data_IF_384006214478
#
_entry.id   IF_384006214478
#
_cell.length_a   1.000
_cell.length_b   1.000
_cell.length_c   1.000
_cell.angle_alpha   90.00
_cell.angle_beta   90.00
_cell.angle_gamma   90.00
#
_symmetry.space_group_name_H-M   'P 1'
#
loop_
_entity.id
_entity.type
_entity.pdbx_description
1 polymer ?
#
# COMPACT_ATOMS: atom_id res chain seq x y z
N UNK A 1 -23.43 6.78 9.34
CA UNK A 1 -23.15 5.81 8.64
C UNK A 1 -21.17 5.73 8.87
N UNK A 2 -20.79 4.38 8.75
CA UNK A 2 -19.29 4.87 8.76
C UNK A 2 -18.82 4.34 6.73
N UNK A 3 -17.87 5.27 7.19
CA UNK A 3 -16.93 5.16 5.48
C UNK A 3 -16.74 3.85 5.73
N UNK A 4 -16.74 3.57 4.00
CA UNK A 4 -16.22 2.17 3.49
C UNK A 4 -14.93 1.59 4.12
N UNK A 5 -14.00 2.57 4.04
CA UNK A 5 -12.54 2.81 4.51
C UNK A 5 -12.77 2.07 5.70
N UNK A 6 -13.14 2.40 6.88
CA UNK A 6 -13.26 2.21 8.07
C UNK A 6 -13.98 0.89 8.73
N UNK A 7 -14.92 0.63 8.13
CA UNK A 7 -15.24 -0.88 8.01
C UNK A 7 -14.91 -2.24 7.18
N UNK A 8 -13.71 -1.55 5.94
CA UNK A 8 -12.39 -2.04 5.68
C UNK A 8 -11.49 -2.84 6.83
N UNK A 9 -11.27 -1.33 6.98
CA UNK A 9 -10.15 -1.58 8.30
C UNK A 9 -10.44 -2.23 9.43
N UNK A 10 -11.47 -2.10 10.07
CA UNK A 10 -11.89 -2.98 11.13
C UNK A 10 -12.16 -4.21 10.85
N UNK A 11 -12.24 -4.69 9.27
CA UNK A 11 -12.43 -6.22 9.00
C UNK A 11 -10.94 -6.87 9.23
N UNK A 12 -9.88 -5.43 8.85
CA UNK A 12 -8.21 -5.82 8.73
C UNK A 12 -7.75 -6.29 9.86
N UNK A 13 -8.11 -5.30 10.71
CA UNK A 13 -7.79 -5.88 12.04
C UNK A 13 -8.28 -6.90 12.81
N UNK A 14 -9.93 -6.90 12.62
CA UNK A 14 -10.05 -8.59 13.57
C UNK A 14 -9.33 -9.53 12.39
N UNK A 15 -8.92 -9.90 11.39
CA UNK A 15 -7.65 -10.55 10.84
C UNK A 15 -6.59 -10.54 11.41
N UNK A 16 -6.19 -9.35 12.00
CA UNK A 16 -4.96 -9.16 12.28
C UNK A 16 -4.82 -9.68 14.05
N UNK A 17 -5.98 -10.04 14.61
CA UNK A 17 -6.65 -9.86 15.78
C UNK A 17 -5.27 -11.19 16.72
N UNK A 18 -4.66 -12.44 16.05
CA UNK A 18 -3.43 -13.01 16.70
C UNK A 18 -2.33 -12.53 16.31
N UNK A 19 -2.10 -12.19 15.68
CA UNK A 19 -0.54 -11.23 15.18
C UNK A 19 -0.55 -9.74 15.44
N UNK A 20 -1.61 -9.30 16.20
CA UNK A 20 -1.53 -7.96 17.10
C UNK A 20 -0.47 -7.91 18.06
N UNK A 21 0.17 -7.82 18.73
CA UNK A 21 1.64 -7.60 19.99
C UNK A 21 0.31 -8.13 21.02
N UNK A 22 0.09 -9.30 21.20
CA UNK A 22 -0.17 -9.07 22.54
C UNK A 22 0.78 -9.33 24.10
N UNK A 23 1.29 -7.70 23.73
CA UNK A 23 2.96 -7.61 25.37
C UNK A 23 3.76 -8.80 25.29
N UNK A 24 3.80 -9.56 23.75
CA UNK A 24 4.67 -10.85 24.43
C UNK A 24 5.80 -10.84 23.84
N UNK A 25 6.78 -10.82 24.79
CA UNK A 25 8.27 -10.61 23.91
C UNK A 25 8.74 -11.99 23.22
N UNK A 26 9.08 -11.35 22.18
CA UNK A 26 9.79 -12.14 20.70
C UNK A 26 8.68 -12.52 19.85
N UNK A 27 7.51 -11.90 19.61
CA UNK A 27 6.50 -11.61 18.31
C UNK A 27 7.76 -10.18 17.79
N UNK A 28 7.83 -10.25 16.16
CA UNK A 28 7.92 -9.36 15.70
C UNK A 28 6.52 -8.76 15.04
N UNK A 29 6.31 -7.19 15.14
CA UNK A 29 5.40 -6.39 14.84
C UNK A 29 4.96 -6.96 13.72
N UNK A 30 3.75 -7.10 13.27
CA UNK A 30 2.97 -7.14 12.13
C UNK A 30 3.49 -6.00 11.04
N UNK A 31 3.54 -6.78 9.74
CA UNK A 31 3.54 -5.99 8.25
C UNK A 31 2.48 -6.10 7.71
N UNK A 32 1.42 -5.00 6.90
CA UNK A 32 0.62 -5.00 6.65
C UNK A 32 1.19 -4.21 5.27
N UNK A 33 0.94 -5.06 4.09
CA UNK A 33 1.01 -4.55 2.86
C UNK A 33 -0.23 -4.49 1.86
N UNK A 34 -0.51 -3.16 1.62
CA UNK A 34 -2.07 -2.81 0.54
C UNK A 34 -1.85 -2.24 -0.44
N UNK A 35 -2.03 -2.90 -1.34
CA UNK A 35 -1.56 -2.81 -3.23
C UNK A 35 -2.83 -2.30 -3.73
N UNK A 36 -2.80 -1.80 -4.78
CA UNK A 36 -4.29 -1.68 -5.52
C UNK A 36 -3.37 -0.53 -6.81
N UNK A 37 -4.00 -0.11 -7.84
CA UNK A 37 -3.70 0.89 -8.69
C UNK A 37 -3.95 1.72 -8.53
N UNK A 38 -3.50 2.76 -9.13
CA UNK A 38 -3.64 4.54 -8.96
C UNK A 38 -4.95 4.51 -9.21
N UNK A 39 -5.66 4.94 -8.31
CA UNK A 39 -6.89 5.48 -7.99
C UNK A 39 -8.12 4.72 -7.12
N UNK A 40 -7.33 3.18 -6.58
CA UNK A 40 -8.08 2.29 -6.26
C UNK A 40 -9.10 2.37 -5.35
N UNK A 41 -8.72 3.22 -3.91
CA UNK A 41 -8.69 3.59 -2.96
C UNK A 41 -7.89 2.86 -1.51
N UNK A 42 -6.82 2.47 -1.71
CA UNK A 42 -6.17 1.94 -1.18
C UNK A 42 -4.97 2.71 0.08
N UNK A 43 -5.08 4.04 -0.20
CA UNK A 43 -4.52 5.37 0.26
C UNK A 43 -5.58 5.32 1.44
N UNK A 44 -6.74 6.17 0.82
CA UNK A 44 -8.08 6.02 1.79
C UNK A 44 -7.73 4.93 2.80
N UNK A 45 -8.14 3.43 2.93
CA UNK A 45 -7.87 2.38 3.14
C UNK A 45 -7.30 2.06 4.39
N UNK A 46 -5.79 2.74 3.88
CA UNK A 46 -4.34 2.98 4.66
C UNK A 46 -3.99 3.42 6.00
N UNK A 47 -5.07 5.01 5.39
CA UNK A 47 -5.30 5.90 6.86
C UNK A 47 -6.07 5.50 7.43
N UNK A 48 -7.25 4.84 7.18
CA UNK A 48 -8.35 4.02 7.96
C UNK A 48 -8.03 3.16 8.48
N UNK A 49 -6.84 2.21 8.60
CA UNK A 49 -6.44 1.12 9.13
C UNK A 49 -5.35 1.75 9.96
N UNK A 50 -4.42 2.59 9.92
CA UNK A 50 -3.47 3.62 10.39
C UNK A 50 -4.53 4.29 12.19
N UNK A 51 -5.16 5.02 11.68
CA UNK A 51 -6.32 5.97 12.55
C UNK A 51 -6.85 5.06 13.62
N UNK A 52 -7.38 3.41 13.04
CA UNK A 52 -7.76 2.73 14.06
C UNK A 52 -6.93 1.60 14.82
N UNK A 53 -5.51 1.75 14.49
CA UNK A 53 -5.19 0.64 15.09
C UNK A 53 -4.53 0.63 16.13
N UNK A 54 -4.47 -0.60 17.14
CA UNK A 54 -4.23 0.13 18.80
C UNK A 54 -3.27 -0.01 18.92
N UNK A 55 -2.80 1.26 19.07
CA UNK A 55 -1.56 2.08 19.39
C UNK A 55 -1.00 2.28 18.45
N UNK A 56 0.28 2.89 18.67
CA UNK A 56 1.41 3.49 17.12
C UNK A 56 2.06 2.36 16.45
N UNK A 57 1.44 2.75 15.38
CA UNK A 57 2.24 1.95 14.12
C UNK A 57 2.75 3.14 12.64
N UNK A 58 3.70 2.84 11.96
CA UNK A 58 4.14 3.32 11.15
C UNK A 58 3.33 3.17 9.75
N UNK A 59 3.01 4.55 9.02
CA UNK A 59 2.59 4.25 7.39
C UNK A 59 3.60 4.62 6.58
N UNK A 60 3.78 3.91 5.62
CA UNK A 60 4.97 4.12 4.68
C UNK A 60 4.08 4.48 2.79
N UNK A 61 4.13 5.76 2.54
CA UNK A 61 3.33 5.19 0.99
C UNK A 61 4.62 5.40 -0.12
N UNK A 62 4.25 4.32 -1.14
CA UNK A 62 4.97 4.60 -1.73
C UNK A 62 5.19 5.68 -3.12
N UNK A 63 3.88 6.31 -3.08
CA UNK A 63 4.54 7.87 -3.51
C UNK A 63 5.23 8.59 -3.25
N UNK A 64 5.59 8.32 -2.19
CA UNK A 64 6.45 9.06 -1.27
C UNK A 64 8.47 8.75 -1.76
N UNK A 65 8.23 7.28 -2.40
CA UNK A 65 9.39 6.71 -2.65
C UNK A 65 9.48 6.65 -4.19
N UNK A 66 8.80 6.74 -4.93
CA UNK A 66 8.80 6.35 -6.42
C UNK A 66 9.91 7.15 -7.00
N UNK A 67 10.79 6.90 -6.99
CA UNK A 67 12.47 7.49 -8.29
C UNK A 67 11.68 7.84 -9.22
N UNK A 68 10.46 8.93 -9.59
CA UNK A 68 10.06 9.02 -10.73
C UNK A 68 9.03 8.36 -11.16
N UNK A 69 8.41 9.22 -12.44
CA UNK A 69 7.28 8.20 -12.94
C UNK A 69 7.57 6.85 -13.71
N UNK A 70 9.00 6.70 -13.90
CA UNK A 70 9.10 5.17 -14.19
C UNK A 70 9.64 4.31 -12.72
N UNK A 71 9.65 4.58 -11.59
CA UNK A 71 10.27 4.34 -10.49
C UNK A 71 9.15 3.14 -10.22
N UNK A 72 8.33 2.32 -10.11
CA UNK A 72 7.53 0.98 -10.25
C UNK A 72 8.70 0.18 -9.78
N UNK A 73 9.50 -0.07 -10.52
CA UNK A 73 10.34 -1.70 -9.69
C UNK A 73 11.15 -1.23 -9.13
N UNK A 74 11.51 -0.14 -9.07
CA UNK A 74 12.46 0.60 -7.92
C UNK A 74 11.95 0.68 -6.76
N UNK A 75 10.94 1.23 -6.97
CA UNK A 75 9.80 1.21 -5.02
C UNK A 75 10.00 -0.27 -4.85
N UNK A 76 9.62 -1.23 -5.84
CA UNK A 76 9.44 -2.02 -4.83
C UNK A 76 10.86 -2.96 -4.99
N UNK A 77 11.31 -2.81 -4.90
CA UNK A 77 12.91 -3.09 -4.63
C UNK A 77 13.35 -2.39 -3.28
N UNK A 78 12.94 -1.30 -3.35
CA UNK A 78 13.28 0.03 -2.29
C UNK A 78 12.69 -0.82 -1.33
N UNK A 79 11.55 -0.90 -1.03
CA UNK A 79 10.67 -1.85 0.20
C UNK A 79 11.51 -2.97 0.48
N UNK A 80 11.58 -3.95 -0.68
CA UNK A 80 12.21 -5.25 -0.12
C UNK A 80 13.75 -5.24 0.72
N UNK A 81 14.54 -4.28 -0.05
CA UNK A 81 15.76 -4.42 0.34
C UNK A 81 16.15 -3.55 1.56
N UNK A 82 15.35 -2.16 1.89
CA UNK A 82 16.05 -1.18 2.44
C UNK A 82 14.62 -1.22 3.94
N UNK A 83 13.32 -1.37 3.73
CA UNK A 83 12.62 -1.82 4.49
C UNK A 83 11.82 -3.23 5.29
N UNK A 84 11.84 -3.78 4.39
CA UNK A 84 11.23 -4.92 5.04
C UNK A 84 12.27 -6.10 5.21
N UNK A 85 13.21 -6.15 4.60
CA UNK A 85 14.46 -7.48 4.43
C UNK A 85 15.39 -6.70 5.12
N UNK A 86 15.75 -5.22 5.59
CA UNK A 86 16.13 -5.01 6.83
C UNK A 86 16.69 -4.94 7.84
N UNK A 87 17.73 -5.20 8.47
CA UNK A 87 17.53 -5.04 10.13
C UNK A 87 17.75 -3.17 10.53
N UNK A 88 18.35 -2.47 9.78
CA UNK A 88 17.86 -1.22 10.41
C UNK A 88 16.78 -0.82 9.33
N UNK A 89 15.29 -0.58 9.10
CA UNK A 89 14.83 -0.36 8.09
C UNK A 89 14.53 1.31 8.45
N UNK A 90 14.48 1.91 6.86
CA UNK A 90 14.37 2.87 6.31
C UNK A 90 13.81 3.07 5.00
N UNK A 91 13.66 4.58 4.35
CA UNK A 91 13.50 4.48 3.41
C UNK A 91 13.59 5.90 3.07
N UNK A 92 13.66 6.65 1.91
CA UNK A 92 14.29 7.49 0.87
C UNK A 92 13.32 8.05 0.58
N UNK A 93 12.67 9.52 0.47
CA UNK A 93 12.03 10.48 -0.33
C UNK A 93 12.37 10.71 -1.17
N UNK A 94 11.34 10.57 -2.28
CA UNK A 94 11.88 11.19 -3.67
C UNK A 94 10.99 12.87 -3.51
N UNK A 95 11.92 13.42 -4.14
CA UNK A 95 12.04 14.68 -4.38
C UNK A 95 11.41 14.95 -5.96
N UNK A 96 9.67 15.02 -6.06
CA UNK A 96 9.12 15.04 -7.37
C UNK A 96 9.54 16.73 -7.90
N UNK A 97 9.88 17.32 -7.43
CA UNK A 97 9.84 19.18 -7.98
C UNK A 97 11.33 18.96 -8.36
N UNK A 98 12.10 18.38 -7.90
CA UNK A 98 13.66 18.33 -8.76
C UNK A 98 14.09 16.84 -9.38
N UNK A 99 12.99 15.98 -9.03
CA UNK A 99 13.43 14.58 -9.73
C UNK A 99 14.18 14.11 -8.93
N UNK A 100 14.81 14.05 -7.90
CA UNK A 100 16.14 13.68 -6.70
C UNK A 100 15.54 12.65 -5.91
N UNK A 101 16.72 11.78 -5.42
CA UNK A 101 16.46 11.24 -3.91
C UNK A 101 16.86 12.33 -2.91
N UNK A 102 15.88 12.54 -1.95
CA UNK A 102 16.01 13.53 -0.74
C UNK A 102 16.61 12.65 0.10
N UNK A 103 15.96 13.07 2.02
CA UNK A 103 15.86 13.02 2.96
C UNK A 103 15.74 11.40 3.08
N UNK A 104 16.43 10.75 4.04
CA UNK A 104 16.19 9.19 4.48
C UNK A 104 15.72 9.09 5.65
N UNK A 105 14.52 8.33 5.78
CA UNK A 105 13.18 8.35 7.23
C UNK A 105 13.91 7.16 7.75
N UNK A 106 14.32 6.85 8.94
CA UNK A 106 14.02 5.54 9.58
C UNK A 106 12.56 4.94 10.12
N UNK A 107 12.59 4.10 10.56
CA UNK A 107 11.61 3.11 10.88
C UNK A 107 11.88 2.33 12.26
N UNK A 108 11.38 2.68 13.19
CA UNK A 108 11.20 2.14 14.52
C UNK A 108 10.46 0.30 14.41
N UNK A 109 12.23 -0.58 14.43
CA UNK A 109 11.44 -1.88 13.88
C UNK A 109 10.63 -2.65 15.26
N UNK A 110 10.60 -1.92 16.30
CA UNK A 110 9.30 -2.06 17.53
C UNK A 110 8.05 -2.11 16.81
N UNK A 111 7.67 -0.97 15.55
CA UNK A 111 6.55 -0.77 15.38
C UNK A 111 5.92 -1.61 15.05
N UNK A 112 4.51 -2.01 14.46
CA UNK A 112 3.71 -2.27 13.34
C UNK A 112 3.94 -1.61 12.19
N UNK A 113 4.31 -1.87 11.12
CA UNK A 113 4.65 -1.58 9.59
C UNK A 113 2.76 -1.74 8.62
N UNK A 114 2.33 -0.08 8.06
CA UNK A 114 1.73 -0.46 6.83
C UNK A 114 2.56 -0.08 5.70
N UNK A 115 2.35 -1.04 4.80
CA UNK A 115 3.20 0.31 3.53
C UNK A 115 1.84 -0.18 2.46
N UNK A 116 1.69 0.94 1.76
CA UNK A 116 0.80 1.32 0.54
C UNK A 116 1.64 1.51 -0.64
N UNK A 117 0.82 1.55 -1.74
CA UNK A 117 1.55 1.38 -3.42
C UNK A 117 1.52 0.36 -4.12
N UNK A 118 1.17 0.83 -5.08
CA UNK A 118 1.28 0.01 -6.52
C UNK A 118 2.82 -0.24 -6.13
N UNK A 119 3.29 -1.91 -6.56
CA UNK A 119 4.56 -2.73 -6.32
C UNK A 119 4.62 -2.89 -4.78
N UNK A 120 4.21 -2.80 -3.74
CA UNK A 120 4.64 -2.91 -2.47
C UNK A 120 4.43 -4.51 -2.30
N UNK A 121 3.28 -5.07 -2.99
CA UNK A 121 2.72 -6.62 -2.63
C UNK A 121 3.94 -7.29 -4.16
N UNK A 122 4.99 -7.26 -4.05
CA UNK A 122 5.96 -8.13 -5.04
C UNK A 122 5.59 -9.41 -4.14
N UNK A 123 6.68 -10.56 -5.52
CA UNK A 123 6.35 -12.09 -4.24
C UNK A 123 7.48 -11.82 -3.47
N UNK A 124 8.39 -11.59 -3.55
CA UNK A 124 9.65 -11.07 -2.04
C UNK A 124 8.20 -10.35 -1.49
N UNK A 125 8.39 -9.16 -1.32
CA UNK A 125 7.68 -8.68 -0.50
C UNK A 125 6.69 -9.28 0.64
N UNK A 126 5.69 -9.96 -0.17
CA UNK A 126 4.81 -10.89 0.30
C UNK A 126 5.07 -12.05 0.97
N UNK A 127 6.58 -12.59 1.26
CA UNK A 127 6.67 -13.37 1.60
C UNK A 127 7.56 -12.89 3.57
N UNK A 128 7.70 -11.15 3.71
CA UNK A 128 8.03 -11.03 4.85
C UNK A 128 6.51 -9.84 5.36
N UNK A 129 5.96 -10.34 4.97
CA UNK A 129 4.32 -9.37 5.33
C UNK A 129 3.26 -10.98 5.87
N UNK A 130 2.51 -9.88 7.39
CA UNK A 130 2.17 -10.69 8.08
C UNK A 130 0.71 -10.59 7.36
N UNK A 131 -0.04 -9.81 6.62
CA UNK A 131 -0.78 -9.37 5.86
C UNK A 131 -0.92 -8.60 4.55
N UNK A 132 -1.34 -9.56 3.57
CA UNK A 132 -1.11 -9.17 2.06
C UNK A 132 -2.58 -8.76 1.92
N UNK A 133 -3.18 -7.31 1.59
CA UNK A 133 -4.12 -6.91 0.42
C UNK A 133 -4.20 -6.13 -1.11
N UNK A 134 -4.81 -6.41 -1.39
CA UNK A 134 -5.15 -6.04 -2.61
C UNK A 134 -6.58 -5.17 -3.09
N UNK A 135 -6.47 -4.34 -3.17
CA UNK A 135 -7.16 -3.16 -3.23
C UNK A 135 -7.81 -2.97 -5.31
N UNK A 136 -8.96 -3.70 -5.41
CA UNK A 136 -9.28 -3.87 -6.86
C UNK A 136 -10.20 -2.86 -7.10
N UNK A 137 -10.40 -1.56 -8.47
CA UNK A 137 -11.04 -1.06 -9.14
C UNK A 137 -11.46 -1.09 -10.23
N UNK A 138 -12.54 -0.93 -10.88
CA UNK A 138 -11.96 -1.04 -12.51
C UNK A 138 -11.66 0.02 -13.12
N UNK A 139 -10.94 -0.13 -14.33
CA UNK A 139 -10.10 1.19 -15.36
C UNK A 139 -10.85 2.22 -15.42
N UNK A 140 -12.02 2.16 -15.77
CA UNK A 140 -12.69 3.69 -15.22
C UNK A 140 -12.73 4.43 -14.54
N UNK A 141 -13.44 3.67 -13.77
CA UNK A 141 -13.66 4.35 -12.65
C UNK A 141 -12.21 4.82 -11.91
N UNK A 142 -11.58 4.33 -11.74
CA UNK A 142 -10.10 4.19 -11.44
C UNK A 142 -9.07 5.54 -12.11
N UNK A 143 -9.25 5.97 -13.21
CA UNK A 143 -9.10 6.63 -14.38
C UNK A 143 -9.97 8.07 -13.82
N UNK A 144 -10.70 8.05 -14.13
CA UNK A 144 -11.42 9.03 -13.37
C UNK A 144 -11.38 9.91 -12.04
N UNK A 145 -11.58 8.68 -11.06
CA UNK A 145 -10.78 8.88 -9.79
C UNK A 145 -9.52 9.76 -9.70
N UNK A 146 -8.49 8.98 -10.21
CA UNK A 146 -7.13 9.51 -10.49
C UNK A 146 -6.93 10.63 -11.12
N UNK A 147 -7.41 10.69 -12.00
CA UNK A 147 -7.71 12.42 -13.00
C UNK A 147 -8.45 13.43 -11.79
N UNK A 148 -9.09 13.13 -11.40
CA UNK A 148 -10.17 13.81 -10.49
C UNK A 148 -8.54 14.96 -9.03
N UNK A 149 -8.24 13.40 -9.00
CA UNK A 149 -7.56 13.89 -7.68
C UNK A 149 -6.43 14.97 -7.75
N UNK A 150 -5.46 14.01 -8.80
CA UNK A 150 -3.84 14.64 -9.08
C UNK A 150 -3.85 15.35 -10.30
N UNK A 151 -4.94 15.94 -11.29
CA UNK A 151 -5.39 16.65 -12.25
C UNK A 151 -4.51 16.87 -13.76
N UNK A 152 -4.33 17.68 -13.90
CA UNK A 152 -2.73 18.06 -15.28
C UNK A 152 -1.66 18.05 -14.50
N UNK A 153 -1.28 17.50 -13.49
CA UNK A 153 -0.12 16.89 -13.31
C UNK A 153 0.20 15.62 -13.62
N UNK A 154 -0.60 14.80 -13.29
CA UNK A 154 -0.66 13.54 -13.57
C UNK A 154 -1.33 13.24 -14.77
N UNK A 155 -2.02 13.67 -15.82
CA UNK A 155 -2.70 13.10 -16.80
C UNK A 155 -1.29 12.90 -18.23
N UNK A 156 -0.60 13.91 -18.44
CA UNK A 156 0.68 13.76 -19.44
C UNK A 156 1.05 12.25 -18.91
N UNK A 157 1.33 11.68 -17.69
CA UNK A 157 2.11 10.13 -16.87
C UNK A 157 0.90 9.31 -17.10
N UNK A 158 -0.26 9.61 -17.36
CA UNK A 158 -1.08 8.32 -17.19
C UNK A 158 -0.69 6.76 -18.04
N UNK A 159 -0.53 7.30 -19.59
CA UNK A 159 -0.31 5.79 -19.99
C UNK A 159 0.94 5.16 -19.73
N UNK A 160 1.84 6.17 -19.28
CA UNK A 160 3.49 5.24 -19.11
C UNK A 160 3.44 4.90 -17.50
N UNK A 161 2.60 5.12 -16.43
CA UNK A 161 2.39 4.95 -15.50
C UNK A 161 1.61 3.58 -15.31
N UNK A 162 0.39 3.36 -16.23
CA UNK A 162 -0.63 2.21 -16.22
C UNK A 162 0.12 1.06 -16.99
N UNK A 163 1.07 1.45 -17.98
CA UNK A 163 1.91 0.57 -18.61
C UNK A 163 2.81 -0.24 -17.60
N UNK A 164 3.34 0.55 -16.33
CA UNK A 164 3.92 -0.13 -15.99
C UNK A 164 3.41 -1.16 -14.53
N UNK A 165 1.80 -0.14 -13.74
CA UNK A 165 1.11 -0.86 -13.32
C UNK A 165 0.57 -2.56 -13.96
N UNK A 166 0.67 -2.17 -15.82
CA UNK A 166 0.55 -3.48 -15.92
C UNK A 166 1.53 -4.52 -16.20
N UNK A 167 2.76 -4.14 -16.42
CA UNK A 167 3.84 -4.93 -16.47
C UNK A 167 3.81 -5.68 -14.93
N UNK A 168 3.81 -4.80 -13.96
CA UNK A 168 4.46 -5.14 -12.47
C UNK A 168 3.14 -6.26 -12.15
N UNK A 169 1.93 -6.14 -12.08
CA UNK A 169 0.92 -7.19 -12.29
C UNK A 169 1.21 -8.31 -12.78
N UNK A 170 1.55 -8.34 -14.40
CA UNK A 170 1.63 -9.66 -15.02
C UNK A 170 2.67 -10.47 -14.22
N UNK A 171 3.58 -9.55 -14.07
CA UNK A 171 4.72 -9.82 -13.70
C UNK A 171 4.91 -11.20 -11.58
N UNK A 172 4.11 -10.37 -11.33
CA UNK A 172 3.98 -10.41 -10.08
C UNK A 172 2.69 -11.25 -9.02
N UNK A 173 1.71 -10.83 -10.05
CA UNK A 173 0.64 -11.34 -9.77
C UNK A 173 -0.39 -11.34 -8.32
N UNK A 174 0.25 -9.45 -7.69
CA UNK A 174 -0.12 -9.23 -6.50
C UNK A 174 -1.62 -9.81 -5.93
N UNK A 175 -2.25 -9.83 -7.01
CA UNK A 175 -3.67 -10.09 -6.26
C UNK A 175 -3.83 -11.52 -6.14
N UNK A 176 -3.22 -12.46 -6.37
CA UNK A 176 -3.57 -13.76 -6.21
C UNK A 176 -2.18 -14.34 -4.88
N UNK A 177 -1.39 -13.10 -4.22
CA UNK A 177 -0.32 -13.24 -3.61
C UNK A 177 -1.22 -12.74 -2.26
N UNK A 178 -2.51 -11.75 -1.99
CA UNK A 178 -3.34 -11.02 -1.60
C UNK A 178 -3.84 -11.93 -0.59
N UNK A 179 -3.96 -12.18 0.88
CA UNK A 179 -5.00 -13.09 1.67
C UNK A 179 -6.37 -11.98 2.06
N UNK A 180 -6.58 -10.81 1.45
CA UNK A 180 -7.62 -9.99 1.09
C UNK A 180 -7.45 -9.24 0.06
N UNK A 181 -8.86 -9.69 -0.77
CA UNK A 181 -9.36 -8.90 -1.93
C UNK A 181 -10.25 -7.69 -1.82
N UNK A 182 -10.44 -6.73 -2.02
CA UNK A 182 -11.42 -5.74 -1.95
C UNK A 182 -11.87 -5.48 -3.09
N UNK A 183 -13.37 -5.65 -3.47
CA UNK A 183 -13.53 -4.61 -4.87
C UNK A 183 -14.83 -4.20 -4.59
N UNK A 184 -15.59 -3.06 -5.62
CA UNK A 184 -16.03 -2.37 -5.75
C UNK A 184 -17.76 -2.87 -4.61
N UNK A 185 -17.31 -4.30 -5.53
CA UNK A 185 -19.00 -4.67 -4.98
C UNK A 185 -19.28 -5.49 -3.70
N UNK A 186 -17.80 -5.53 -2.91
CA UNK A 186 -18.26 -5.40 -1.43
C UNK A 186 -19.32 -4.16 -0.38
N UNK A 187 -20.48 -4.05 -1.17
CA UNK A 187 -21.40 -3.43 -0.78
C UNK A 187 -22.85 -4.10 -0.88
N UNK A 188 -23.30 -4.35 0.65
CA UNK A 188 -24.52 -5.19 0.52
C UNK A 188 -25.55 -3.85 0.02
N UNK A 189 -25.82 -4.65 -1.78
CA UNK A 189 -26.92 -3.55 -1.99
C UNK A 189 -28.13 -2.90 -0.53
N UNK A 190 -28.26 -1.33 -0.29
CA UNK A 190 -29.86 -0.99 0.24
C UNK A 190 -30.82 -1.28 -0.83
N UNK A 191 -30.51 -1.83 -2.00
CA UNK A 191 -32.02 -1.79 -2.74
C UNK A 191 -32.38 -3.41 -2.64
N UNK A 192 -33.18 -4.02 -1.86
CA UNK A 192 -34.21 -4.45 -1.24
C UNK A 192 -35.54 -3.93 -1.26
#
# INVERSE_FOLDING_TARGET
MFSRSAERADALLRRLGPALPSASPGSHPPVVLIDGRSGSGKSELATALAERWPGPVTLVRLDDIYPGWDGLDAASAHVHDHLLASSAPRWQRHDWVTDTGAEWASIDPALPLIVEGIGSLSRQNAALATLRVWVELDDATRKQRALARDGEAYAPHWERWAAQERAFIAREHPRALADVVFTEDDDPDPRR
#
